data_IF_048113114479
#
_entry.id   IF_048113114479
#
_cell.length_a   1.000
_cell.length_b   1.000
_cell.length_c   1.000
_cell.angle_alpha   90.00
_cell.angle_beta   90.00
_cell.angle_gamma   90.00
#
_symmetry.space_group_name_H-M   'P 1'
#
loop_
_entity.id
_entity.type
_entity.pdbx_description
1 polymer ?
#
# COMPACT_ATOMS: atom_id res chain seq x y z
N UNK A 1 13.65 -5.91 -4.32
CA UNK A 1 13.19 -4.65 -4.97
C UNK A 1 11.75 -5.13 -4.72
N UNK A 2 11.10 -3.73 -3.89
CA UNK A 2 9.45 -3.46 -3.55
C UNK A 2 9.26 -2.52 -4.40
N UNK A 3 8.49 -2.95 -5.49
CA UNK A 3 7.43 -2.27 -6.08
C UNK A 3 6.14 -1.79 -4.79
N UNK A 4 5.80 -0.71 -4.98
CA UNK A 4 5.21 -0.14 -4.09
C UNK A 4 4.07 0.88 -4.20
N UNK A 5 3.15 1.02 -3.65
CA UNK A 5 2.01 2.55 -4.14
C UNK A 5 1.81 2.99 -2.89
N UNK A 6 0.65 2.47 -2.08
CA UNK A 6 0.11 2.47 -0.41
C UNK A 6 0.21 1.14 -0.24
N UNK A 7 0.50 0.12 -0.48
CA UNK A 7 0.84 -0.91 -0.23
C UNK A 7 1.50 -2.26 -0.87
N UNK A 8 2.16 -3.07 -0.28
CA UNK A 8 3.32 -3.88 -0.76
C UNK A 8 2.73 -5.28 -1.10
N UNK A 9 3.34 -5.57 -1.92
CA UNK A 9 2.83 -6.92 -2.50
C UNK A 9 3.53 -8.08 -2.16
N UNK A 10 3.82 -8.86 -1.37
CA UNK A 10 3.90 -10.20 -0.28
C UNK A 10 4.16 -11.35 -1.08
N UNK A 11 3.24 -11.43 -2.16
CA UNK A 11 3.17 -12.65 -2.84
C UNK A 11 1.58 -12.93 -2.32
N UNK A 12 1.03 -13.97 -3.28
CA UNK A 12 -0.35 -14.71 -2.86
C UNK A 12 0.03 -15.86 -2.63
N UNK A 13 0.90 -16.45 -2.75
CA UNK A 13 1.48 -18.20 -2.68
C UNK A 13 0.80 -19.16 -3.32
N UNK A 14 0.11 -20.07 -3.39
CA UNK A 14 -0.09 -21.16 -3.88
C UNK A 14 -1.76 -20.76 -3.75
N UNK A 15 -2.95 -20.14 -4.80
CA UNK A 15 -4.02 -19.92 -4.52
C UNK A 15 -4.63 -18.88 -3.66
N UNK A 16 -3.92 -18.07 -3.48
CA UNK A 16 -4.09 -16.75 -2.40
C UNK A 16 -3.95 -17.84 -0.80
N UNK A 17 -2.88 -18.55 -0.82
CA UNK A 17 -2.65 -19.05 0.61
C UNK A 17 -1.33 -18.79 0.87
N UNK A 18 -1.34 -17.66 2.06
CA UNK A 18 0.29 -17.11 2.29
C UNK A 18 0.33 -17.39 4.17
N UNK A 19 1.28 -17.99 4.38
CA UNK A 19 1.61 -18.77 6.06
C UNK A 19 1.50 -17.21 6.73
N UNK A 20 1.92 -16.13 6.38
CA UNK A 20 2.39 -14.81 6.71
C UNK A 20 1.46 -13.31 6.97
N UNK A 21 0.16 -14.00 6.04
CA UNK A 21 -1.71 -13.55 6.11
C UNK A 21 -2.36 -14.35 6.26
N UNK A 22 -2.75 -14.27 7.59
CA UNK A 22 -4.25 -15.90 7.64
C UNK A 22 -5.33 -15.08 7.04
N UNK A 23 -6.34 -15.76 6.50
CA UNK A 23 -7.61 -15.56 5.84
C UNK A 23 -7.53 -15.28 4.43
N UNK A 24 -5.88 -15.19 4.06
CA UNK A 24 -5.49 -14.52 2.50
C UNK A 24 -6.58 -15.11 1.53
N UNK A 25 -7.14 -16.41 1.51
CA UNK A 25 -8.19 -17.34 0.48
C UNK A 25 -9.68 -17.45 0.94
N UNK A 26 -9.44 -16.55 1.71
CA UNK A 26 -11.48 -16.70 2.52
C UNK A 26 -12.06 -16.00 1.29
N UNK A 27 -11.20 -14.86 0.77
CA UNK A 27 -12.43 -14.22 -0.25
C UNK A 27 -11.87 -14.93 -1.66
N UNK A 28 -12.85 -15.95 -2.35
CA UNK A 28 -12.22 -16.05 -3.89
C UNK A 28 -13.22 -15.13 -5.00
N UNK A 29 -12.53 -14.28 -5.95
CA UNK A 29 -13.44 -13.73 -6.66
C UNK A 29 -13.92 -14.45 -8.21
N UNK A 30 -14.37 -13.24 -8.67
CA UNK A 30 -14.82 -14.51 -10.06
C UNK A 30 -13.29 -14.49 -11.27
N UNK A 31 -13.83 -15.75 -12.23
CA UNK A 31 -12.82 -16.04 -13.33
C UNK A 31 -11.45 -15.14 -13.66
N UNK A 32 -11.56 -13.67 -13.33
CA UNK A 32 -10.71 -12.79 -13.91
C UNK A 32 -9.76 -12.51 -13.22
N UNK A 33 -10.25 -12.63 -12.02
CA UNK A 33 -9.28 -12.50 -10.50
C UNK A 33 -9.44 -13.58 -9.32
N UNK A 34 -9.07 -14.12 -9.46
CA UNK A 34 -9.38 -15.93 -8.69
C UNK A 34 -9.82 -15.63 -6.88
N UNK A 35 -8.59 -14.40 -6.49
CA UNK A 35 -7.92 -14.58 -5.10
C UNK A 35 -7.49 -13.50 -4.82
N UNK A 36 -7.25 -13.25 -3.48
CA UNK A 36 -6.33 -12.59 -3.24
C UNK A 36 -4.71 -12.12 -3.76
N UNK A 37 -4.41 -11.10 -4.40
CA UNK A 37 -3.01 -10.83 -4.78
C UNK A 37 -2.02 -10.66 -4.36
N UNK A 38 -2.03 -11.00 -3.03
CA UNK A 38 -0.45 -11.16 -2.19
C UNK A 38 -0.48 -9.58 -1.28
N UNK A 39 -1.26 -8.05 -1.84
CA UNK A 39 -1.07 -7.51 -0.74
C UNK A 39 -1.35 -7.18 0.39
N UNK A 40 -0.38 -6.84 1.32
CA UNK A 40 -0.75 -6.48 2.85
C UNK A 40 -0.82 -5.01 3.53
N UNK A 41 -2.18 -5.15 4.57
CA UNK A 41 -2.16 -3.91 5.19
C UNK A 41 -0.79 -3.77 6.05
N UNK A 42 -0.49 -2.16 6.42
CA UNK A 42 0.35 -1.77 7.42
C UNK A 42 -0.38 -2.17 8.57
N UNK A 43 0.78 -2.63 9.52
CA UNK A 43 0.41 -3.25 10.74
C UNK A 43 0.15 -2.03 11.66
N UNK A 44 -0.27 -2.24 12.89
CA UNK A 44 -0.55 -0.76 13.98
C UNK A 44 0.68 -0.50 14.68
N UNK A 45 0.66 0.77 14.52
CA UNK A 45 1.61 1.25 15.27
C UNK A 45 1.82 0.32 16.74
N UNK A 46 3.26 1.01 17.28
CA UNK A 46 4.24 1.13 16.34
C UNK A 46 4.93 -0.06 15.41
N UNK A 47 4.39 -1.03 15.30
CA UNK A 47 5.05 -2.22 14.35
C UNK A 47 4.58 -2.04 12.77
N UNK A 48 4.03 -0.95 12.76
CA UNK A 48 4.15 -0.63 11.16
C UNK A 48 5.92 0.18 10.59
N UNK A 49 6.55 0.92 11.86
CA UNK A 49 7.59 1.38 11.43
C UNK A 49 9.10 0.35 11.96
N UNK A 50 8.80 -1.17 12.35
CA UNK A 50 9.80 -2.09 13.04
C UNK A 50 9.59 -2.96 12.23
N UNK A 51 11.21 -4.01 11.78
CA UNK A 51 10.91 -5.22 11.48
C UNK A 51 11.09 -6.06 12.85
N UNK A 52 9.72 -6.23 13.06
CA UNK A 52 9.34 -7.37 14.39
C UNK A 52 8.46 -8.00 14.02
N UNK A 53 8.88 -9.65 13.92
CA UNK A 53 7.94 -10.75 13.89
C UNK A 53 8.04 -11.55 15.07
N UNK A 54 6.68 -11.34 15.66
CA UNK A 54 6.10 -12.52 16.73
C UNK A 54 5.76 -13.72 16.03
N UNK A 55 5.48 -14.74 15.55
CA UNK A 55 4.61 -16.01 15.63
C UNK A 55 3.37 -16.04 15.90
N UNK A 56 3.61 -15.63 17.45
CA UNK A 56 2.39 -15.81 18.56
C UNK A 56 1.61 -14.57 18.84
N UNK A 57 2.25 -13.31 17.88
CA UNK A 57 1.73 -12.35 18.12
C UNK A 57 0.63 -12.29 17.36
N UNK A 58 -0.10 -10.91 17.88
CA UNK A 58 -1.84 -10.93 16.84
C UNK A 58 -1.47 -10.38 15.68
N UNK A 59 -2.22 -10.53 14.49
CA UNK A 59 -2.27 -10.18 13.21
C UNK A 59 -2.64 -8.66 12.93
N UNK A 60 -1.77 -7.82 12.50
CA UNK A 60 -1.74 -6.79 12.04
C UNK A 60 -1.10 -5.57 13.23
N UNK A 61 -0.36 -6.89 14.31
CA UNK A 61 0.51 -5.84 15.02
C UNK A 61 1.47 -6.49 15.29
N UNK A 62 2.26 -7.28 15.46
CA UNK A 62 3.41 -7.92 16.20
C UNK A 62 3.51 -9.35 15.36
N UNK A 63 2.67 -9.82 14.62
CA UNK A 63 2.38 -11.04 13.91
C UNK A 63 2.34 -10.74 12.44
N UNK A 64 1.83 -11.95 12.06
CA UNK A 64 0.66 -12.00 10.95
C UNK A 64 0.32 -10.89 10.36
N UNK A 65 0.94 -10.32 8.78
CA UNK A 65 -0.12 -9.05 8.13
C UNK A 65 -2.09 -9.05 8.26
N UNK A 66 -2.11 -8.47 7.89
CA UNK A 66 -3.51 -8.60 7.97
C UNK A 66 -3.49 -8.37 6.10
N UNK A 67 -4.72 -9.48 5.37
CA UNK A 67 -4.79 -9.03 4.02
C UNK A 67 -5.40 -7.77 3.45
N UNK A 68 -4.76 -7.07 2.11
CA UNK A 68 -5.52 -5.88 1.87
C UNK A 68 -6.12 -6.31 0.75
N UNK A 69 -7.34 -5.57 0.84
CA UNK A 69 -8.76 -5.82 0.18
C UNK A 69 -9.07 -4.36 0.04
N UNK A 70 -9.44 -3.53 -1.13
CA UNK A 70 -10.12 -2.84 -1.65
C UNK A 70 -11.41 -2.88 -1.36
N UNK A 71 -12.10 -1.99 -0.17
CA UNK A 71 -13.05 -1.99 -0.29
C UNK A 71 -14.06 -1.48 -1.28
N UNK A 72 -15.32 -2.52 -1.37
CA UNK A 72 -16.08 -2.25 -2.62
C UNK A 72 -17.05 -0.79 -1.69
N UNK A 73 -16.40 0.71 -2.60
CA UNK A 73 -16.81 1.73 -2.31
C UNK A 73 -18.37 1.95 -2.81
N UNK A 74 -19.47 2.64 -2.34
CA UNK A 74 -20.53 2.89 -3.27
C UNK A 74 -20.01 4.09 -3.77
N UNK A 75 -20.58 4.40 -5.05
CA UNK A 75 -20.96 5.77 -5.87
C UNK A 75 -22.44 5.72 -5.96
N UNK A 76 -22.99 7.12 -6.42
CA UNK A 76 -24.10 7.60 -6.84
C UNK A 76 -24.40 7.32 -8.28
N UNK A 77 -24.95 5.73 -8.61
CA UNK A 77 -25.49 5.86 -9.99
C UNK A 77 -26.54 6.76 -10.26
N UNK A 78 -26.21 7.79 -11.19
CA UNK A 78 -27.69 8.42 -11.94
C UNK A 78 -27.94 7.75 -12.78
N UNK A 79 -29.13 6.74 -12.91
CA UNK A 79 -30.18 6.84 -14.07
C UNK A 79 -31.42 6.74 -13.82
N UNK A 80 -31.84 7.63 -14.66
CA UNK A 80 -33.53 7.99 -15.21
C UNK A 80 -34.38 7.86 -14.33
N UNK A 81 -35.59 8.58 -14.27
CA UNK A 81 -36.65 8.97 -13.36
C UNK A 81 -36.73 8.46 -12.46
N UNK A 82 -36.95 9.71 -11.02
CA UNK A 82 -37.29 9.75 -10.46
C UNK A 82 -36.97 8.80 -8.93
N UNK A 83 -35.49 7.82 -9.11
CA UNK A 83 -34.69 7.12 -8.07
C UNK A 83 -33.10 7.34 -8.30
N UNK A 84 -32.86 7.65 -6.96
CA UNK A 84 -31.20 7.33 -7.08
C UNK A 84 -31.24 6.05 -6.59
N UNK A 85 -30.23 5.06 -6.71
CA UNK A 85 -29.77 3.95 -6.14
C UNK A 85 -28.35 4.02 -5.88
N UNK A 86 -27.67 3.66 -5.19
CA UNK A 86 -26.39 3.56 -4.24
C UNK A 86 -25.51 1.84 -5.28
N UNK A 87 -24.91 2.66 -6.26
CA UNK A 87 -23.70 1.00 -7.10
C UNK A 87 -22.57 1.06 -6.18
N UNK A 88 -22.06 -0.08 -6.48
CA UNK A 88 -20.88 -0.16 -6.04
C UNK A 88 -19.80 -0.01 -6.92
N UNK A 89 -18.09 0.44 -7.14
CA UNK A 89 -17.65 0.99 -8.01
C UNK A 89 -17.21 -0.71 -8.74
N UNK A 90 -17.71 -1.71 -8.05
CA UNK A 90 -16.87 -2.97 -8.28
C UNK A 90 -17.71 -4.60 -8.38
N UNK A 91 -18.79 -4.58 -7.47
CA UNK A 91 -20.07 -5.65 -7.07
C UNK A 91 -21.30 -4.96 -6.83
N UNK A 92 -22.25 -5.97 -7.57
CA UNK A 92 -23.57 -5.61 -7.40
C UNK A 92 -24.34 -6.63 -7.00
N UNK A 93 -25.57 -6.24 -5.79
CA UNK A 93 -25.91 -7.44 -4.96
C UNK A 93 -27.12 -7.94 -5.54
N UNK A 94 -27.43 -8.97 -4.96
CA UNK A 94 -28.24 -9.94 -6.04
C UNK A 94 -29.39 -9.39 -6.50
N UNK A 95 -30.30 -9.67 -7.58
CA UNK A 95 -32.00 -9.50 -8.02
C UNK A 95 -32.68 -10.56 -7.37
N UNK A 96 -34.00 -10.63 -7.49
CA UNK A 96 -34.66 -9.43 -7.57
C UNK A 96 -33.99 -8.40 -6.30
N UNK A 97 -33.80 -7.48 -5.97
CA UNK A 97 -33.69 -6.79 -4.70
C UNK A 97 -34.80 -6.68 -3.39
N UNK A 98 -34.91 -7.98 -2.73
CA UNK A 98 -35.91 -8.05 -1.77
C UNK A 98 -35.67 -6.82 -0.79
N UNK A 99 -35.24 -5.93 -0.73
CA UNK A 99 -36.06 -4.24 0.05
C UNK A 99 -34.86 -3.31 -1.37
N UNK A 100 -35.50 -2.06 -1.88
CA UNK A 100 -34.76 -1.12 -2.32
C UNK A 100 -33.76 -0.91 -1.67
N UNK A 101 -33.47 -1.42 -0.50
CA UNK A 101 -32.31 -0.60 0.03
C UNK A 101 -31.71 -1.62 1.10
N UNK A 102 -31.94 -2.91 0.33
CA UNK A 102 -30.93 -4.22 0.67
C UNK A 102 -29.39 -3.61 0.44
N UNK A 103 -28.75 -2.58 1.36
CA UNK A 103 -27.51 -2.44 1.59
C UNK A 103 -26.81 -3.70 1.82
N UNK A 104 -25.53 -3.74 1.41
CA UNK A 104 -24.45 -4.42 1.47
C UNK A 104 -24.34 -4.81 2.94
N UNK A 105 -25.52 -5.41 4.23
CA UNK A 105 -24.99 -5.01 5.85
C UNK A 105 -23.77 -5.57 5.64
N UNK A 106 -23.12 -4.92 6.47
CA UNK A 106 -21.44 -5.51 6.53
C UNK A 106 -20.86 -6.63 5.79
N UNK A 107 -20.47 -6.41 4.87
CA UNK A 107 -19.99 -7.36 4.06
C UNK A 107 -18.91 -6.98 2.67
N UNK A 108 -17.71 -5.98 3.32
CA UNK A 108 -16.92 -5.31 2.76
C UNK A 108 -15.47 -5.66 2.55
N UNK A 109 -15.68 -7.21 1.98
CA UNK A 109 -14.43 -7.52 1.52
C UNK A 109 -13.33 -8.18 2.83
N UNK A 110 -13.27 -7.52 3.96
CA UNK A 110 -12.69 -7.60 4.81
C UNK A 110 -12.38 -9.42 5.68
N UNK A 111 -11.27 -10.08 5.66
CA UNK A 111 -11.48 -11.53 6.07
C UNK A 111 -12.23 -11.93 7.08
N UNK A 112 -12.98 -11.11 7.83
CA UNK A 112 -14.17 -11.60 8.89
C UNK A 112 -15.72 -11.02 8.14
N UNK A 113 -15.90 -10.09 7.35
CA UNK A 113 -17.16 -9.83 6.00
C UNK A 113 -16.62 -10.32 4.64
N UNK A 114 -17.12 -11.31 4.98
CA UNK A 114 -17.67 -12.55 3.63
C UNK A 114 -17.85 -11.86 2.27
N UNK A 115 -17.31 -11.75 1.13
CA UNK A 115 -18.58 -11.64 0.06
C UNK A 115 -19.96 -12.72 0.48
N UNK A 116 -20.88 -12.29 -0.06
CA UNK A 116 -21.93 -13.56 0.16
C UNK A 116 -21.98 -14.46 -0.77
N UNK A 117 -21.39 -15.59 -0.30
CA UNK A 117 -20.57 -16.99 -1.14
C UNK A 117 -21.64 -17.29 -2.21
N UNK A 118 -22.42 -17.27 -1.96
CA UNK A 118 -23.84 -18.19 -2.89
C UNK A 118 -24.31 -17.05 -4.16
N UNK A 119 -24.13 -16.98 -4.91
CA UNK A 119 -24.86 -16.69 -6.31
C UNK A 119 -25.47 -15.40 -6.62
N UNK A 120 -25.91 -14.71 -5.54
CA UNK A 120 -27.11 -13.77 -5.32
C UNK A 120 -25.90 -12.17 -5.42
N UNK A 121 -25.20 -11.86 -6.77
CA UNK A 121 -25.15 -10.71 -6.66
C UNK A 121 -23.70 -10.89 -8.04
N UNK A 122 -23.24 -9.57 -8.52
CA UNK A 122 -22.71 -9.76 -9.98
C UNK A 122 -21.35 -8.71 -9.68
N UNK A 123 -19.91 -9.34 -10.20
CA UNK A 123 -19.01 -8.31 -10.07
C UNK A 123 -18.97 -7.89 -11.64
N UNK A 124 -18.76 -6.34 -11.29
CA UNK A 124 -18.81 -5.58 -12.39
C UNK A 124 -17.42 -4.36 -12.79
N UNK A 125 -17.34 -4.33 -14.17
CA UNK A 125 -15.90 -3.35 -14.10
C UNK A 125 -14.78 -3.96 -13.38
N UNK A 126 -14.74 -5.31 -13.21
CA UNK A 126 -13.02 -5.40 -13.32
C UNK A 126 -12.01 -5.18 -13.43
N UNK A 127 -10.74 -4.58 -13.46
CA UNK A 127 -9.82 -4.08 -13.99
C UNK A 127 -8.37 -4.80 -13.21
N UNK A 128 -7.96 -5.88 -13.85
CA UNK A 128 -6.55 -6.17 -13.25
C UNK A 128 -5.20 -5.58 -14.09
N UNK A 129 -5.13 -4.98 -14.85
CA UNK A 129 -4.25 -4.22 -15.55
C UNK A 129 -3.88 -3.06 -15.23
N UNK A 130 -2.84 -2.76 -14.74
CA UNK A 130 -2.04 -1.09 -14.57
C UNK A 130 -2.05 -0.39 -15.95
N UNK A 131 -2.45 0.58 -15.52
CA UNK A 131 -2.15 1.60 -14.14
C UNK A 131 -3.32 1.44 -13.53
N UNK A 132 -4.67 1.48 -13.87
CA UNK A 132 -5.81 1.70 -12.90
C UNK A 132 -6.74 0.47 -13.33
N UNK A 133 -6.43 -0.15 -12.26
CA UNK A 133 -7.23 -1.67 -11.65
C UNK A 133 -8.53 -0.78 -10.45
N UNK A 134 -9.40 -2.17 -10.88
CA UNK A 134 -10.99 -2.25 -10.58
C UNK A 134 -11.01 -3.32 -10.27
N UNK A 135 -11.22 -3.28 -8.64
CA UNK A 135 -11.85 -4.33 -7.77
C UNK A 135 -11.11 -4.56 -6.43
N UNK A 136 -11.30 -5.99 -6.23
CA UNK A 136 -10.39 -6.40 -4.60
C UNK A 136 -9.29 -6.13 -4.52
N UNK A 137 -8.90 -6.60 -5.75
CA UNK A 137 -7.30 -5.97 -5.64
C UNK A 137 -6.35 -4.71 -6.04
N UNK A 138 -7.44 -3.45 -6.12
CA UNK A 138 -7.39 -2.57 -7.13
C UNK A 138 -6.11 -1.92 -6.19
N UNK A 139 -4.94 -1.10 -7.20
CA UNK A 139 -4.01 -0.48 -6.63
C UNK A 139 -2.61 -1.70 -5.95
N UNK A 140 -2.97 -3.21 -5.88
CA UNK A 140 -1.87 -4.04 -5.46
C UNK A 140 -0.72 -3.60 -6.33
N UNK A 141 0.51 -3.69 -5.69
CA UNK A 141 1.62 -3.71 -6.87
C UNK A 141 1.63 -4.87 -7.57
N UNK A 142 3.09 -5.07 -8.11
CA UNK A 142 3.64 -6.37 -8.49
C UNK A 142 4.17 -6.83 -7.16
N UNK A 143 4.44 -8.17 -7.13
CA UNK A 143 4.71 -8.97 -6.05
C UNK A 143 6.64 -8.17 -5.73
N UNK A 144 6.82 -8.08 -4.54
CA UNK A 144 8.24 -8.03 -4.35
C UNK A 144 9.21 -9.06 -4.88
N UNK A 145 10.13 -8.80 -5.17
CA UNK A 145 11.21 -9.66 -5.52
C UNK A 145 12.13 -9.89 -4.21
N UNK A 146 11.93 -10.87 -3.60
CA UNK A 146 13.13 -11.15 -2.68
C UNK A 146 14.62 -11.26 -3.29
N UNK A 147 15.29 -10.91 -2.09
CA UNK A 147 16.79 -11.04 -2.57
C UNK A 147 17.29 -12.75 -3.11
N UNK A 148 18.09 -11.96 -4.28
CA UNK A 148 18.61 -13.28 -5.27
C UNK A 148 20.11 -12.84 -5.89
N UNK A 149 20.77 -13.98 -6.04
CA UNK A 149 21.98 -13.56 -6.68
C UNK A 149 21.52 -13.88 -8.21
N UNK A 150 20.63 -14.07 -8.74
CA UNK A 150 19.70 -14.43 -10.34
C UNK A 150 19.51 -12.96 -10.86
N UNK A 151 20.88 -12.60 -11.53
CA UNK A 151 20.69 -11.02 -12.48
C UNK A 151 19.58 -10.86 -13.17
N UNK A 152 19.02 -12.49 -14.04
CA UNK A 152 18.55 -12.37 -15.35
C UNK A 152 17.02 -12.02 -14.33
N UNK A 153 16.88 -12.57 -13.24
CA UNK A 153 15.66 -12.19 -12.21
C UNK A 153 15.09 -11.20 -11.82
N UNK A 154 16.19 -10.17 -11.28
CA UNK A 154 16.18 -9.01 -11.16
C UNK A 154 15.79 -8.02 -12.25
N UNK A 155 16.60 -8.38 -13.83
CA UNK A 155 16.18 -7.76 -14.86
C UNK A 155 15.13 -7.15 -15.18
N UNK A 156 14.63 -8.88 -15.33
CA UNK A 156 13.17 -9.12 -15.82
C UNK A 156 11.83 -8.47 -14.54
N UNK A 157 12.35 -8.19 -13.69
CA UNK A 157 11.67 -7.91 -12.74
C UNK A 157 11.60 -6.18 -12.51
N UNK A 158 12.84 -5.23 -12.99
CA UNK A 158 12.42 -3.98 -13.39
C UNK A 158 12.40 -3.77 -14.59
N UNK A 159 12.30 -4.39 -15.50
CA UNK A 159 11.70 -4.10 -16.81
C UNK A 159 10.03 -4.46 -16.77
N UNK A 160 9.40 -5.42 -16.07
CA UNK A 160 8.01 -5.74 -15.81
C UNK A 160 7.48 -4.33 -15.11
N UNK A 161 8.32 -3.35 -14.25
CA UNK A 161 7.49 -2.61 -13.38
C UNK A 161 6.55 -1.56 -14.39
N UNK A 162 5.35 -1.50 -14.10
CA UNK A 162 4.70 -0.68 -14.54
C UNK A 162 4.01 0.63 -13.31
N UNK A 163 3.92 1.65 -13.51
CA UNK A 163 2.70 2.55 -12.70
C UNK A 163 1.64 2.05 -12.71
N UNK A 164 1.51 1.97 -10.81
CA UNK A 164 0.22 1.77 -10.32
C UNK A 164 -0.83 2.26 -9.95
N UNK A 165 -1.81 3.08 -10.24
CA UNK A 165 -2.47 3.61 -10.32
C UNK A 165 -3.34 3.41 -8.63
N UNK A 166 -3.17 4.34 -8.03
CA UNK A 166 -3.94 3.74 -6.30
C UNK A 166 -3.86 4.45 -4.83
N UNK A 167 -3.36 6.32 -5.61
CA UNK A 167 -3.70 7.38 -4.64
C UNK A 167 -2.21 7.35 -3.93
N UNK A 168 -1.75 8.75 -4.05
CA UNK A 168 -0.89 8.82 -2.90
C UNK A 168 0.57 8.45 -2.96
N UNK A 169 1.56 8.89 -1.72
CA UNK A 169 3.30 8.07 -1.50
C UNK A 169 2.63 8.00 -0.43
N UNK A 170 3.57 7.08 -0.06
CA UNK A 170 3.90 6.57 1.10
C UNK A 170 5.26 5.64 1.43
N UNK A 171 5.66 6.52 1.70
CA UNK A 171 7.63 6.24 1.36
C UNK A 171 8.38 5.71 2.41
N UNK A 172 7.21 5.53 3.79
CA UNK A 172 7.48 5.08 4.66
C UNK A 172 7.68 3.34 5.06
N UNK A 173 6.41 2.78 3.79
CA UNK A 173 5.90 1.72 3.81
C UNK A 173 6.95 1.08 2.63
N UNK A 174 7.42 2.18 1.81
CA UNK A 174 8.29 1.14 0.72
C UNK A 174 9.84 1.22 1.47
N UNK A 175 10.01 1.94 2.85
CA UNK A 175 11.10 1.97 3.39
C UNK A 175 11.13 0.69 4.36
N UNK A 176 10.03 0.28 5.09
CA UNK A 176 10.25 -0.53 5.83
C UNK A 176 10.22 -1.66 5.32
N UNK A 177 9.54 -2.28 4.30
CA UNK A 177 9.71 -3.13 3.58
C UNK A 177 11.18 -3.32 2.61
N UNK A 178 11.68 -2.22 2.38
CA UNK A 178 13.38 -2.13 1.83
C UNK A 178 13.60 -3.06 3.13
N UNK A 179 13.59 -2.39 4.34
CA UNK A 179 13.98 -2.97 5.65
C UNK A 179 13.76 -4.74 6.00
N UNK A 180 12.69 -4.77 5.95
CA UNK A 180 12.43 -6.17 5.73
C UNK A 180 12.67 -7.47 5.23
N UNK A 181 12.88 -7.38 3.73
CA UNK A 181 13.58 -7.53 2.67
C UNK A 181 15.52 -7.68 3.43
N UNK A 182 15.98 -7.27 3.47
CA UNK A 182 17.60 -6.78 4.15
C UNK A 182 17.41 -7.82 5.90
N UNK A 183 16.73 -7.72 6.02
CA UNK A 183 16.39 -8.60 7.53
C UNK A 183 16.47 -9.76 7.37
N UNK A 184 16.83 -10.50 8.43
CA UNK A 184 16.92 -12.58 9.10
C UNK A 184 15.22 -12.74 9.40
N UNK A 185 14.38 -11.99 9.47
CA UNK A 185 12.85 -11.73 9.77
C UNK A 185 12.30 -12.29 8.88
N UNK A 186 10.97 -12.91 9.19
CA UNK A 186 9.69 -13.14 7.94
C UNK A 186 9.16 -11.93 7.85
N UNK A 187 8.76 -11.82 6.10
CA UNK A 187 8.79 -13.17 5.18
C UNK A 187 9.98 -13.36 4.75
N UNK A 188 10.60 -12.64 4.34
CA UNK A 188 11.75 -12.82 3.65
C UNK A 188 13.19 -12.71 4.13
N UNK A 189 13.61 -14.27 4.27
CA UNK A 189 14.67 -14.42 5.28
C UNK A 189 15.73 -14.29 4.37
N UNK A 190 16.21 -14.01 3.22
CA UNK A 190 17.07 -14.10 2.64
C UNK A 190 18.02 -13.26 2.68
N UNK A 191 17.85 -12.09 3.63
CA UNK A 191 18.76 -11.00 4.27
C UNK A 191 20.10 -10.69 4.81
N UNK A 192 19.84 -12.31 5.50
CA UNK A 192 20.87 -12.75 6.30
C UNK A 192 20.77 -12.39 7.52
N UNK A 193 21.99 -11.98 9.04
CA UNK A 193 22.36 -11.56 10.12
C UNK A 193 22.65 -10.21 10.16
N UNK A 194 22.36 -9.79 11.11
CA UNK A 194 23.13 -7.83 11.09
C UNK A 194 24.43 -8.47 11.64
N UNK A 195 24.69 -8.91 11.97
CA UNK A 195 26.45 -9.12 12.54
C UNK A 195 26.86 -10.06 11.96
N UNK A 196 26.55 -10.21 10.48
CA UNK A 196 27.46 -10.95 9.94
C UNK A 196 28.15 -9.80 8.74
N UNK A 197 29.66 -10.28 9.27
CA UNK A 197 30.28 -9.44 8.73
C UNK A 197 30.99 -9.52 7.13
N UNK A 198 30.42 -10.59 6.95
CA UNK A 198 30.89 -11.14 5.48
C UNK A 198 29.96 -10.19 4.72
N UNK A 199 28.35 -9.48 4.73
CA UNK A 199 27.09 -9.17 4.40
C UNK A 199 27.43 -7.49 4.88
N UNK A 200 27.31 -6.64 3.62
CA UNK A 200 27.08 -5.32 3.81
C UNK A 200 25.46 -5.05 3.26
N UNK A 201 24.86 -4.37 4.09
CA UNK A 201 23.55 -4.13 3.76
C UNK A 201 23.08 -2.90 3.75
N UNK A 202 22.78 -2.86 2.10
CA UNK A 202 22.20 -0.87 1.51
C UNK A 202 20.65 -1.12 1.22
N UNK A 203 19.91 0.16 1.78
CA UNK A 203 18.82 0.29 1.10
C UNK A 203 18.73 1.61 0.26
N UNK A 204 18.29 1.56 -0.79
CA UNK A 204 17.90 2.68 -1.87
C UNK A 204 16.78 2.85 -2.02
N UNK A 205 16.17 4.35 -1.63
CA UNK A 205 14.87 4.82 -1.28
C UNK A 205 15.06 5.66 -2.24
N UNK A 206 13.88 5.83 -3.55
CA UNK A 206 13.79 7.06 -4.47
C UNK A 206 12.57 7.14 -4.71
N UNK A 207 11.95 8.35 -4.42
CA UNK A 207 10.41 9.12 -4.73
C UNK A 207 10.59 10.61 -5.46
N UNK A 208 10.02 10.67 -6.56
CA UNK A 208 9.36 11.40 -7.19
C UNK A 208 8.02 12.87 -6.20
N UNK A 209 7.25 12.14 -5.58
CA UNK A 209 6.22 12.62 -4.84
C UNK A 209 6.42 13.03 -3.26
N UNK A 210 5.18 13.68 -3.20
CA UNK A 210 5.32 14.37 -1.83
C UNK A 210 4.60 13.25 -0.83
N UNK A 211 5.19 12.85 0.40
CA UNK A 211 4.56 12.10 0.68
C UNK A 211 2.63 12.50 1.21
N UNK A 212 1.97 11.54 0.74
CA UNK A 212 0.48 12.21 1.11
C UNK A 212 -0.77 11.09 0.81
N UNK A 213 -1.78 11.20 1.63
CA UNK A 213 -2.93 10.64 0.97
C UNK A 213 -4.28 11.46 0.13
N UNK A 214 -4.53 11.10 -0.67
CA UNK A 214 -5.75 12.19 -1.49
C UNK A 214 -7.18 11.44 -0.82
N UNK A 215 -8.05 12.59 -1.17
CA UNK A 215 -9.61 12.42 -0.51
C UNK A 215 -9.92 11.85 -1.96
N UNK A 216 -11.21 10.77 -1.25
CA UNK A 216 -11.88 10.49 -2.76
C UNK A 216 -12.57 11.72 -2.88
N UNK A 217 -12.59 11.78 -3.97
CA UNK A 217 -12.67 12.81 -5.19
C UNK A 217 -14.50 13.29 -5.10
N UNK A 218 -14.80 14.37 -4.19
CA UNK A 218 -16.21 14.45 -4.23
C UNK A 218 -15.91 16.32 -4.13
N UNK A 219 -16.56 16.99 -4.42
CA UNK A 219 -16.22 18.59 -4.84
C UNK A 219 -17.15 18.92 -3.32
N UNK A 220 -16.50 20.08 -2.52
CA UNK A 220 -16.02 20.66 -1.19
C UNK A 220 -17.92 21.04 -1.61
N UNK A 221 -18.94 20.70 -2.01
CA UNK A 221 -20.33 21.09 -2.30
C UNK A 221 -21.15 21.08 -0.82
N UNK A 222 -20.83 21.30 0.40
CA UNK A 222 -21.74 21.53 1.59
C UNK A 222 -22.07 20.38 2.32
N UNK A 223 -21.51 20.77 3.52
CA UNK A 223 -21.84 19.42 4.86
C UNK A 223 -23.33 18.91 4.79
N UNK A 224 -23.47 18.19 4.08
CA UNK A 224 -24.90 16.94 3.67
C UNK A 224 -24.38 16.05 4.49
N UNK A 225 -25.05 15.54 6.14
CA UNK A 225 -24.87 14.67 6.85
C UNK A 225 -25.43 13.68 6.66
N UNK A 226 -25.60 12.81 5.74
CA UNK A 226 -26.25 11.22 5.99
C UNK A 226 -26.46 11.02 6.89
N UNK A 227 -27.51 10.79 7.68
CA UNK A 227 -27.31 9.99 8.82
C UNK A 227 -27.56 8.52 8.35
N UNK A 228 -26.28 7.53 8.23
CA UNK A 228 -26.02 6.56 8.25
C UNK A 228 -26.00 6.18 6.39
N UNK A 229 -25.36 5.19 5.75
CA UNK A 229 -25.34 4.53 4.56
C UNK A 229 -26.90 4.84 3.90
N UNK A 230 -26.86 4.96 2.92
CA UNK A 230 -28.58 4.86 2.29
C UNK A 230 -29.49 4.69 2.83
N UNK A 231 -29.95 5.46 4.20
CA UNK A 231 -31.39 5.28 4.31
C UNK A 231 -32.16 6.58 4.58
N UNK A 232 -33.37 6.59 3.54
CA UNK A 232 -34.14 7.70 3.55
C UNK A 232 -34.12 8.76 3.10
N UNK A 233 -34.58 8.62 0.87
CA UNK A 233 -35.37 9.57 0.53
C UNK A 233 -34.21 11.18 0.76
N UNK A 234 -33.31 11.04 0.93
CA UNK A 234 -32.48 12.38 0.45
C UNK A 234 -31.28 12.18 -0.70
N UNK A 235 -31.21 13.00 -1.39
CA UNK A 235 -30.02 13.22 -2.38
C UNK A 235 -28.66 13.02 -1.79
N UNK A 236 -28.27 11.40 -2.25
CA UNK A 236 -26.87 11.25 -1.87
C UNK A 236 -25.85 11.93 -3.13
N UNK A 237 -24.69 13.29 -2.80
CA UNK A 237 -24.09 13.73 -3.85
C UNK A 237 -22.89 13.20 -3.06
N UNK A 238 -22.15 12.51 -3.37
CA UNK A 238 -20.53 11.53 -2.96
C UNK A 238 -20.75 10.67 -2.30
N UNK A 239 -19.55 9.88 -2.43
CA UNK A 239 -19.30 8.57 -1.31
C UNK A 239 -18.54 9.02 0.39
N UNK A 240 -20.22 9.19 0.58
CA UNK A 240 -20.15 10.43 1.98
C UNK A 240 -20.56 9.53 2.85
N UNK A 241 -19.89 8.60 3.29
CA UNK A 241 -20.00 7.56 5.08
C UNK A 241 -18.83 8.38 5.20
N UNK A 242 -19.05 8.53 6.56
CA UNK A 242 -18.37 9.57 7.77
C UNK A 242 -16.88 8.01 7.74
N UNK A 243 -16.86 7.05 7.09
CA UNK A 243 -16.08 6.12 6.96
C UNK A 243 -14.73 6.90 5.61
N UNK A 244 -15.46 7.07 4.68
CA UNK A 244 -14.74 6.96 3.29
C UNK A 244 -14.38 8.79 2.96
N UNK A 245 -13.37 9.07 3.82
CA UNK A 245 -13.11 10.46 4.11
C UNK A 245 -11.66 10.53 2.84
N UNK A 246 -10.94 9.06 2.51
CA UNK A 246 -9.68 9.33 1.74
C UNK A 246 -10.13 8.40 1.38
N UNK A 247 -8.95 7.99 -0.47
CA UNK A 247 -8.97 6.45 -0.89
C UNK A 247 -8.43 5.00 0.69
N UNK A 248 -8.81 4.28 0.14
CA UNK A 248 -8.22 2.74 1.05
C UNK A 248 -6.77 2.72 0.91
N UNK A 249 -6.40 2.89 1.49
CA UNK A 249 -4.44 2.08 1.36
C UNK A 249 -4.09 1.28 2.43
N UNK A 250 -3.08 1.31 2.79
CA UNK A 250 -1.95 -0.07 3.64
C UNK A 250 -2.80 0.47 5.08
N UNK A 251 -2.75 1.43 5.45
CA UNK A 251 -3.11 2.21 6.89
C UNK A 251 -4.65 1.86 6.78
N UNK A 252 -5.42 1.90 5.99
CA UNK A 252 -7.07 1.52 5.75
C UNK A 252 -7.53 3.12 5.34
N UNK A 253 -8.63 2.97 5.38
CA UNK A 253 -9.23 5.00 5.75
C UNK A 253 -8.58 5.92 6.97
N UNK A 254 -8.41 6.74 6.69
CA UNK A 254 -8.16 8.03 7.50
C UNK A 254 -8.98 8.37 8.89
N UNK A 255 -10.65 8.24 8.36
CA UNK A 255 -11.38 8.55 9.13
C UNK A 255 -11.19 6.82 10.50
N UNK A 256 -10.20 5.67 9.99
CA UNK A 256 -10.30 4.68 11.06
C UNK A 256 -8.87 5.24 11.68
N UNK A 257 -8.70 6.14 11.70
CA UNK A 257 -7.03 6.61 12.69
C UNK A 257 -5.77 5.60 13.14
N UNK A 258 -6.20 4.37 12.46
CA UNK A 258 -4.66 3.41 11.52
C UNK A 258 -3.63 4.42 12.01
N UNK A 259 -3.64 5.51 11.08
CA UNK A 259 -2.44 6.43 11.06
C UNK A 259 -1.99 7.04 12.23
N UNK A 260 -2.96 7.10 13.07
CA UNK A 260 -2.63 8.31 14.27
C UNK A 260 -3.61 9.29 13.84
N UNK A 261 -4.35 9.64 12.71
CA UNK A 261 -5.12 10.72 12.35
C UNK A 261 -6.38 10.51 12.05
N UNK A 262 -7.45 10.93 12.47
CA UNK A 262 -9.07 11.06 11.64
C UNK A 262 -8.86 12.22 10.69
N UNK A 263 -8.00 13.24 10.69
CA UNK A 263 -7.85 14.21 9.46
C UNK A 263 -7.10 14.09 8.77
N UNK A 264 -7.02 14.06 7.69
CA UNK A 264 -7.06 14.32 5.81
C UNK A 264 -5.58 15.12 6.15
N UNK A 265 -5.91 16.69 6.05
CA UNK A 265 -4.72 17.37 5.94
C UNK A 265 -4.03 17.42 7.34
N UNK A 266 -3.63 16.07 8.13
CA UNK A 266 -2.58 15.88 8.97
C UNK A 266 -1.83 14.47 8.45
N UNK A 267 -2.46 13.80 7.83
CA UNK A 267 -2.29 12.43 6.83
C UNK A 267 -0.74 12.55 6.31
N UNK A 268 -0.37 13.47 5.93
CA UNK A 268 1.06 13.47 5.15
C UNK A 268 1.99 14.22 6.51
N UNK A 269 1.57 14.68 7.10
CA UNK A 269 2.48 15.04 8.67
C UNK A 269 2.74 13.63 9.15
N UNK A 270 1.76 12.48 9.19
CA UNK A 270 1.86 11.65 9.84
C UNK A 270 2.66 10.48 9.35
N UNK A 271 2.74 10.44 7.83
CA UNK A 271 3.87 9.70 6.87
C UNK A 271 5.01 10.19 6.83
N UNK A 272 5.23 11.47 7.48
CA UNK A 272 6.45 12.22 7.26
C UNK A 272 7.29 11.56 8.86
N UNK A 273 6.44 11.22 9.52
CA UNK A 273 6.42 11.56 11.18
C UNK A 273 7.22 9.59 10.71
N UNK A 274 6.44 8.90 10.34
CA UNK A 274 6.71 7.34 10.30
C UNK A 274 7.94 7.38 9.17
N UNK A 275 8.31 7.84 8.29
CA UNK A 275 9.03 7.61 7.25
C UNK A 275 10.43 7.98 8.15
N UNK A 276 10.51 8.79 9.11
CA UNK A 276 11.33 9.56 9.95
C UNK A 276 11.75 8.48 10.95
N UNK A 277 11.07 7.85 11.23
CA UNK A 277 10.83 6.60 12.46
C UNK A 277 11.86 5.21 12.05
N UNK A 278 11.17 5.35 10.46
CA UNK A 278 11.61 4.10 10.03
C UNK A 278 12.80 3.78 9.73
N UNK A 279 13.34 5.46 8.83
CA UNK A 279 14.98 5.50 8.51
C UNK A 279 15.79 5.34 9.96
N UNK A 280 15.32 5.75 10.88
CA UNK A 280 16.08 6.42 12.36
C UNK A 280 16.40 5.06 13.11
N UNK A 281 15.27 3.84 12.85
CA UNK A 281 15.43 2.20 13.15
C UNK A 281 16.06 1.52 12.36
N UNK A 282 16.09 1.90 11.08
CA UNK A 282 17.19 0.83 10.10
C UNK A 282 18.44 1.34 10.23
N UNK A 283 19.09 2.63 10.35
CA UNK A 283 20.08 3.23 10.75
C UNK A 283 20.82 2.43 12.00
N UNK A 284 20.11 2.38 12.74
CA UNK A 284 20.44 1.63 14.32
C UNK A 284 21.08 0.71 14.20
N UNK A 285 20.32 -0.37 12.77
CA UNK A 285 21.11 -1.53 12.12
C UNK A 285 22.33 -1.72 11.64
N UNK A 286 22.52 -0.40 11.20
CA UNK A 286 23.97 -0.46 9.81
C UNK A 286 23.57 -0.89 9.00
N UNK A 287 22.35 -0.47 8.63
CA UNK A 287 22.13 -0.56 6.96
C UNK A 287 22.23 0.63 6.52
N UNK A 288 23.42 0.75 5.25
CA UNK A 288 23.64 1.83 4.89
C UNK A 288 22.27 2.59 4.07
N UNK A 289 21.69 3.72 4.42
CA UNK A 289 20.35 4.43 3.37
C UNK A 289 21.19 5.19 2.92
N UNK A 290 20.57 4.85 1.36
CA UNK A 290 20.44 5.78 -0.14
C UNK A 290 19.12 6.44 0.14
N UNK A 291 19.16 7.89 -0.29
CA UNK A 291 18.11 8.27 -0.78
C UNK A 291 18.31 9.37 -2.04
N UNK A 292 17.42 9.08 -3.44
CA UNK A 292 17.20 9.71 -3.94
C UNK A 292 15.71 10.24 -4.12
N UNK A 293 15.80 11.59 -4.43
CA UNK A 293 14.50 12.56 -5.20
C UNK A 293 14.27 13.04 -6.48
N UNK A 294 13.92 12.73 -7.06
CA UNK A 294 13.61 12.90 -8.67
C UNK A 294 12.31 14.04 -8.43
N UNK A 295 13.04 15.05 -9.09
CA UNK A 295 11.83 15.96 -9.23
C UNK A 295 11.28 16.71 -8.77
N UNK A 296 11.68 16.67 -7.27
CA UNK A 296 10.99 16.67 -5.83
C UNK A 296 11.17 18.64 -5.55
N UNK A 297 10.41 19.45 -5.84
CA UNK A 297 10.75 21.00 -5.44
C UNK A 297 10.65 21.21 -3.85
N UNK A 298 9.57 20.57 -3.11
CA UNK A 298 9.49 20.88 -1.83
C UNK A 298 10.68 20.90 -0.44
N UNK A 299 11.21 21.84 -0.11
CA UNK A 299 12.58 21.76 0.12
C UNK A 299 12.28 20.62 1.89
N UNK A 300 11.09 21.23 2.23
CA UNK A 300 11.12 20.19 3.77
C UNK A 300 11.28 18.61 3.07
N UNK A 301 10.45 18.16 2.55
CA UNK A 301 10.92 16.91 2.12
C UNK A 301 12.12 16.74 1.63
N UNK A 302 13.15 17.50 1.00
CA UNK A 302 14.01 17.40 0.14
C UNK A 302 14.76 16.99 1.80
N UNK A 303 14.74 17.92 2.99
CA UNK A 303 15.59 17.78 4.08
C UNK A 303 14.87 16.29 4.86
N UNK A 304 13.67 16.02 4.64
CA UNK A 304 13.22 14.49 5.27
C UNK A 304 13.94 13.61 4.42
N UNK A 305 13.90 13.57 2.93
CA UNK A 305 14.75 12.57 2.79
C UNK A 305 16.26 12.69 2.95
N UNK A 306 17.13 13.86 3.11
CA UNK A 306 18.45 14.00 3.81
C UNK A 306 18.71 13.60 5.14
N UNK A 307 17.81 13.63 5.79
CA UNK A 307 17.89 13.01 7.12
C UNK A 307 17.25 11.20 6.97
N UNK A 308 17.16 11.14 6.49
CA UNK A 308 16.82 9.89 6.32
C UNK A 308 17.70 8.82 5.60
N UNK A 309 18.35 9.46 4.48
CA UNK A 309 19.84 9.12 4.37
C UNK A 309 21.06 8.79 5.73
N UNK A 310 21.77 7.49 5.88
CA UNK A 310 22.65 7.20 6.37
C UNK A 310 24.33 8.88 7.07
N UNK A 311 24.16 9.39 5.68
CA UNK A 311 24.75 10.41 5.85
C UNK A 311 24.95 11.23 4.57
N UNK A 312 25.26 12.87 4.96
CA UNK A 312 24.85 14.04 3.94
C UNK A 312 25.04 13.43 2.45
N UNK A 313 26.20 12.75 2.19
CA UNK A 313 26.66 12.44 0.94
C UNK A 313 26.15 10.96 0.29
N UNK A 314 25.04 10.36 1.09
CA UNK A 314 24.14 9.09 0.90
C UNK A 314 22.82 10.02 -0.11
N UNK A 315 22.72 11.00 0.01
CA UNK A 315 21.61 11.80 -0.68
C UNK A 315 21.47 12.43 -1.90
N UNK A 316 21.01 12.33 -2.71
CA UNK A 316 21.12 12.43 -4.10
C UNK A 316 19.49 13.06 -4.88
N UNK A 317 19.74 14.49 -5.11
CA UNK A 317 18.35 15.71 -5.44
C UNK A 317 19.20 15.58 -6.92
N UNK A 318 17.61 14.79 -8.11
CA UNK A 318 17.97 14.39 -9.06
C UNK A 318 16.38 15.19 -9.82
N UNK A 319 17.12 16.62 -10.31
CA UNK A 319 16.40 17.40 -11.17
C UNK A 319 16.04 16.91 -12.49
N UNK A 320 16.65 15.82 -12.77
CA UNK A 320 16.44 15.56 -14.25
C UNK A 320 17.02 13.77 -14.56
N UNK A 321 16.27 12.91 -15.50
CA UNK A 321 16.62 12.16 -15.78
C UNK A 321 18.36 11.72 -15.51
N UNK A 322 19.18 12.93 -16.52
CA UNK A 322 20.85 12.61 -16.19
C UNK A 322 21.63 12.51 -14.84
N UNK A 323 20.89 13.54 -14.08
CA UNK A 323 21.39 13.27 -12.76
C UNK A 323 20.43 12.11 -12.01
N UNK A 324 19.41 11.59 -12.19
CA UNK A 324 19.11 10.20 -11.62
C UNK A 324 19.82 9.05 -12.14
N UNK A 325 20.47 9.08 -13.68
CA UNK A 325 21.21 7.98 -13.85
C UNK A 325 22.52 8.36 -12.93
N UNK A 326 23.14 9.20 -13.16
CA UNK A 326 24.68 9.64 -12.44
C UNK A 326 24.12 9.37 -10.97
N UNK A 327 23.03 9.49 -10.18
CA UNK A 327 23.07 8.86 -8.68
C UNK A 327 22.73 7.53 -8.42
N UNK A 328 22.49 6.84 -9.14
CA UNK A 328 22.32 5.00 -9.51
C UNK A 328 23.76 5.00 -10.06
N UNK A 329 24.81 5.43 -10.84
CA UNK A 329 26.03 5.16 -11.17
C UNK A 329 27.41 5.16 -9.58
N UNK A 330 26.84 6.48 -8.99
CA UNK A 330 27.60 6.79 -7.99
C UNK A 330 27.04 5.80 -6.85
N UNK A 331 26.37 5.36 -7.03
CA UNK A 331 25.60 4.03 -5.32
C UNK A 331 26.26 3.06 -6.11
N UNK A 332 26.53 2.50 -7.21
CA UNK A 332 26.30 1.18 -8.17
C UNK A 332 27.67 1.11 -7.76
N UNK A 333 28.29 2.39 -7.84
CA UNK A 333 30.50 2.01 -8.03
C UNK A 333 30.55 2.20 -6.34
N UNK A 334 30.16 2.64 -5.15
CA UNK A 334 30.33 2.98 -3.69
C UNK A 334 29.87 1.25 -3.20
N UNK A 335 29.30 0.80 -3.72
CA UNK A 335 28.21 -0.65 -3.40
C UNK A 335 29.41 -1.74 -3.91
N UNK A 336 29.47 -1.51 -4.87
CA UNK A 336 30.98 -2.75 -5.75
C UNK A 336 32.26 -2.21 -5.02
N UNK A 337 32.66 -1.34 -4.07
CA UNK A 337 34.11 -0.94 -3.07
C UNK A 337 33.50 -1.66 -2.36
N UNK A 338 32.57 -1.84 -1.69
CA UNK A 338 32.36 -2.05 -0.27
C UNK A 338 32.45 -3.98 -0.85
N UNK A 339 31.72 -4.17 -1.82
CA UNK A 339 32.25 -5.90 -1.95
C UNK A 339 33.76 -6.77 -2.14
N UNK A 340 34.83 -5.56 -2.56
CA UNK A 340 36.38 -5.83 -2.88
C UNK A 340 36.73 -5.69 -1.72
N UNK A 341 36.67 -4.74 -0.82
CA UNK A 341 37.42 -4.13 -0.10
C UNK A 341 37.37 -5.24 1.48
N UNK A 342 36.71 -6.26 1.74
CA UNK A 342 36.79 -7.78 2.61
C UNK A 342 37.10 -8.65 1.61
#
# INVERSE_FOLDING_TARGET
LVPFVTTVNIGNGRGGRNPFVPNSSINKYPPIDLSWKGCVEARQSPHDTLDTYDNRGVTGVSGKWAPYYWEAETYDALSGFAFNFCENSWWRPPRPFNSLFDLPSRGNGRPNNLFPRNGDGGFIGLDVTPPRTQGPNKACPDPVTPLTNQKNQLTRAINSMQPWEGNGTMANLGAVWGWRLLSPTPPFQQGGDYDNEKINKALVIMTDGNNLISSIGGSRRNNVTCGGPCSNAQICSIVSGRKYTSHYTGYGYISEGRLGTTNLANAGLMLNNRLTQVCDNIKKTGIIVFTIVFQLENPQLQTLFRNCASSPDKFFNSPNNEKLASAFRTIGAELNSLRVSK
#
